data_IF_597594162612
#
_entry.id   IF_597594162612
#
_cell.length_a   1.000
_cell.length_b   1.000
_cell.length_c   1.000
_cell.angle_alpha   90.00
_cell.angle_beta   90.00
_cell.angle_gamma   90.00
#
_symmetry.space_group_name_H-M   'P 1'
#
loop_
_entity.id
_entity.type
_entity.pdbx_description
1 polymer ?
#
# COMPACT_ATOMS: atom_id res chain seq x y z
N UNK A 1 -0.13 2.92 -13.54
CA UNK A 1 -0.32 2.47 -14.81
C UNK A 1 1.63 1.48 -14.70
N UNK A 2 2.34 2.01 -14.51
CA UNK A 2 3.80 1.80 -14.62
C UNK A 2 3.82 0.77 -13.70
N UNK A 3 3.21 -0.09 -12.98
CA UNK A 3 3.46 -0.79 -12.31
C UNK A 3 2.40 -2.49 -12.19
N UNK A 4 1.28 -2.11 -12.86
CA UNK A 4 0.87 -3.23 -13.91
C UNK A 4 1.90 -4.19 -14.77
N UNK A 5 1.40 -5.76 -14.56
CA UNK A 5 2.17 -6.65 -15.47
C UNK A 5 1.42 -6.35 -17.22
N UNK A 6 2.75 -6.87 -17.70
CA UNK A 6 2.62 -7.27 -19.19
C UNK A 6 1.19 -7.35 -19.88
N UNK A 7 0.15 -8.29 -19.09
CA UNK A 7 -0.73 -8.61 -19.32
C UNK A 7 -1.94 -7.75 -18.88
N UNK A 8 -2.00 -6.74 -17.88
CA UNK A 8 -2.33 -5.83 -17.29
C UNK A 8 -3.27 -6.33 -15.89
N UNK A 9 -2.22 -7.66 -15.80
CA UNK A 9 -2.04 -8.05 -14.09
C UNK A 9 -2.28 -6.68 -12.99
N UNK A 10 -2.72 -6.86 -11.98
CA UNK A 10 -2.55 -6.04 -10.98
C UNK A 10 -1.31 -5.88 -10.17
N UNK A 11 -0.70 -4.98 -10.51
CA UNK A 11 0.73 -5.38 -8.93
C UNK A 11 0.34 -5.86 -7.58
N UNK A 12 1.27 -6.40 -7.01
CA UNK A 12 0.51 -6.95 -5.59
C UNK A 12 0.21 -6.24 -5.03
N UNK A 13 0.73 -5.18 -4.95
CA UNK A 13 0.11 -3.46 -3.73
C UNK A 13 -0.93 -3.24 -4.78
N UNK A 14 -1.31 -3.39 -5.67
CA UNK A 14 -2.64 -2.94 -6.28
C UNK A 14 -3.59 -3.72 -5.40
N UNK A 15 -3.27 -5.00 -6.02
CA UNK A 15 -4.48 -6.11 -5.53
C UNK A 15 -4.55 -5.59 -3.99
N UNK A 16 -3.85 -5.57 -3.02
CA UNK A 16 -4.07 -5.66 -1.73
C UNK A 16 -4.84 -4.56 -1.22
N UNK A 17 -4.37 -3.25 -1.97
CA UNK A 17 -5.43 -1.80 -1.80
C UNK A 17 -6.63 -2.55 -1.84
N UNK A 18 -7.41 -3.47 -3.04
CA UNK A 18 -8.83 -3.72 -3.75
C UNK A 18 -9.13 -4.52 -2.61
N UNK A 19 -7.92 -5.41 -2.45
CA UNK A 19 -8.82 -6.95 -1.12
C UNK A 19 -8.84 -6.38 -0.06
N UNK A 20 -8.15 -5.55 0.86
CA UNK A 20 -8.35 -4.77 1.85
C UNK A 20 -9.38 -3.61 2.28
N UNK A 21 -9.86 -3.18 1.03
CA UNK A 21 -10.63 -2.33 0.81
C UNK A 21 -9.52 -0.78 1.63
N UNK A 22 -8.56 -0.73 1.05
CA UNK A 22 -7.79 0.08 1.01
C UNK A 22 -8.22 1.35 0.37
N UNK A 23 -8.72 1.77 -0.45
CA UNK A 23 -9.19 2.78 -1.22
C UNK A 23 -11.10 3.08 -0.94
N UNK A 24 -11.64 4.07 -1.52
CA UNK A 24 -12.71 4.79 -1.41
C UNK A 24 -13.30 5.88 -2.26
N UNK A 25 -12.24 7.20 -2.17
CA UNK A 25 -12.69 8.32 -3.52
C UNK A 25 -11.39 7.44 -4.38
N UNK A 26 -10.66 7.18 -4.34
CA UNK A 26 -9.59 7.00 -4.90
C UNK A 26 -8.41 7.49 -5.13
N UNK A 27 -8.73 8.75 -4.66
CA UNK A 27 -7.71 10.69 -5.35
C UNK A 27 -6.30 10.05 -4.64
N UNK A 28 -6.24 9.93 -3.38
CA UNK A 28 -5.14 9.70 -2.71
C UNK A 28 -4.11 8.13 -3.00
N UNK A 29 -5.34 7.19 -3.77
CA UNK A 29 -4.63 5.38 -3.88
C UNK A 29 -3.24 5.44 -4.57
N UNK A 30 -3.17 6.34 -5.60
CA UNK A 30 -1.94 6.27 -6.75
C UNK A 30 -0.57 6.73 -5.61
N UNK A 31 -0.87 7.61 -5.27
CA UNK A 31 0.51 8.00 -4.00
C UNK A 31 0.34 7.13 -3.22
N UNK A 32 -0.64 6.56 -2.64
CA UNK A 32 -0.12 5.63 -1.47
C UNK A 32 0.36 4.41 -1.82
N UNK A 33 -0.18 3.77 -2.93
CA UNK A 33 0.34 2.30 -3.98
C UNK A 33 2.10 2.52 -4.77
N UNK A 34 2.23 3.85 -4.50
CA UNK A 34 3.44 4.09 -5.14
C UNK A 34 4.33 3.92 -3.71
N UNK A 35 4.00 4.49 -2.72
CA UNK A 35 4.88 4.79 -1.62
C UNK A 35 5.27 3.71 -1.00
N UNK A 36 3.68 3.11 -0.71
CA UNK A 36 3.85 1.57 -0.19
C UNK A 36 5.00 0.57 -0.49
N UNK A 37 5.01 0.46 -2.25
CA UNK A 37 5.72 -0.29 -3.14
C UNK A 37 7.17 -0.04 -2.78
N UNK A 38 7.80 1.14 -2.77
CA UNK A 38 9.40 1.65 -2.60
C UNK A 38 9.07 1.20 -1.33
N UNK A 39 8.27 1.50 -0.56
CA UNK A 39 8.86 0.79 1.69
C UNK A 39 8.88 -0.63 1.51
N UNK A 40 8.02 -1.11 0.79
CA UNK A 40 8.10 -2.48 1.21
C UNK A 40 9.45 -3.29 0.30
N UNK A 41 10.01 -2.94 -0.97
CA UNK A 41 10.98 -2.90 -1.54
C UNK A 41 12.75 -2.47 -1.06
N UNK A 42 12.42 -1.42 0.15
CA UNK A 42 13.29 -0.97 0.74
C UNK A 42 13.75 -1.74 2.18
N UNK A 43 12.98 -2.70 2.47
CA UNK A 43 12.45 -3.46 3.91
C UNK A 43 12.20 -4.75 3.58
N UNK A 44 13.39 -5.95 2.88
CA UNK A 44 13.02 -6.81 2.25
C UNK A 44 13.22 -8.28 3.46
N UNK A 45 13.67 -7.55 5.00
CA UNK A 45 12.91 -8.22 5.84
C UNK A 45 11.92 -8.30 6.41
N UNK A 46 10.85 -7.17 6.05
CA UNK A 46 9.87 -7.15 6.64
C UNK A 46 9.00 -5.87 7.37
N UNK A 47 7.83 -5.21 7.44
CA UNK A 47 7.50 -4.19 8.15
C UNK A 47 6.42 -4.49 9.21
N UNK A 48 6.66 -3.98 10.45
CA UNK A 48 5.61 -4.00 11.37
C UNK A 48 4.31 -2.62 11.60
N UNK A 49 3.08 -3.02 12.14
CA UNK A 49 2.42 -1.81 11.33
C UNK A 49 3.34 -0.52 11.73
N UNK A 50 4.24 -0.25 12.84
CA UNK A 50 4.37 1.14 13.05
C UNK A 50 5.26 1.64 12.10
N UNK A 51 6.09 0.80 11.59
CA UNK A 51 7.08 1.58 10.06
C UNK A 51 6.08 1.46 9.21
N UNK A 52 5.13 1.14 8.55
CA UNK A 52 3.83 1.26 7.53
C UNK A 52 3.43 2.57 8.16
N UNK A 53 3.23 2.86 9.03
CA UNK A 53 2.29 3.86 9.71
C UNK A 53 3.43 5.28 9.18
N UNK A 54 4.58 5.01 10.21
CA UNK A 54 5.79 6.35 9.38
C UNK A 54 5.94 6.29 8.33
N UNK A 55 6.24 5.35 7.35
CA UNK A 55 6.67 5.42 5.84
C UNK A 55 6.17 6.03 5.23
N UNK A 56 4.45 6.40 5.49
CA UNK A 56 3.63 7.17 4.84
C UNK A 56 3.12 7.95 5.40
N UNK A 57 3.41 8.42 6.36
CA UNK A 57 2.95 9.42 7.02
C UNK A 57 3.13 11.25 6.03
N UNK A 58 3.63 10.94 5.01
CA UNK A 58 3.68 12.17 3.87
C UNK A 58 2.40 11.64 2.96
N UNK A 59 1.56 10.90 3.16
CA UNK A 59 0.39 10.42 2.24
C UNK A 59 -0.57 10.47 3.06
N UNK A 60 -1.46 11.52 2.25
CA UNK A 60 -2.83 11.88 3.08
C UNK A 60 -4.21 11.52 2.81
N UNK A 61 -4.93 10.77 3.38
CA UNK A 61 -6.12 9.99 3.31
C UNK A 61 -7.74 10.92 4.06
N UNK A 62 -8.51 11.27 3.24
CA UNK A 62 -9.46 11.85 3.95
C UNK A 62 -10.41 10.79 4.39
N UNK A 63 -11.03 9.86 3.53
CA UNK A 63 -11.79 9.03 3.60
C UNK A 63 -11.94 7.65 3.88
N UNK A 64 -10.53 6.90 4.25
CA UNK A 64 -10.17 5.45 4.51
C UNK A 64 -9.71 5.32 6.05
N UNK A 65 -9.20 6.18 7.00
CA UNK A 65 -8.70 6.56 8.35
C UNK A 65 -7.54 5.59 8.35
N UNK A 66 -7.05 5.36 7.28
CA UNK A 66 -5.73 4.62 7.53
C UNK A 66 -5.96 3.37 7.64
N UNK A 67 -6.61 2.87 8.58
CA UNK A 67 -6.41 1.27 9.00
C UNK A 67 -6.54 0.28 7.84
N UNK A 68 -7.13 0.37 6.79
CA UNK A 68 -7.41 -0.44 5.50
C UNK A 68 -5.99 -0.12 4.55
N UNK A 69 -5.41 0.63 4.60
CA UNK A 69 -4.14 1.39 3.70
C UNK A 69 -3.27 0.76 4.64
N UNK A 70 -3.20 0.47 6.00
CA UNK A 70 -1.82 -0.23 6.77
C UNK A 70 -1.91 -1.34 6.52
N UNK A 71 -3.02 -2.44 7.21
CA UNK A 71 -3.42 -3.83 6.09
C UNK A 71 -3.23 -4.21 5.23
N UNK A 72 -3.42 -3.48 4.10
CA UNK A 72 -3.06 -3.89 2.89
C UNK A 72 -1.67 -4.20 2.33
N UNK A 73 -0.62 -3.08 2.97
CA UNK A 73 0.61 -3.09 2.91
C UNK A 73 1.55 -4.17 3.90
N UNK A 74 0.84 -4.59 4.89
CA UNK A 74 1.42 -5.36 6.06
C UNK A 74 0.84 -7.00 5.24
N UNK A 75 -0.16 -6.87 3.95
CA UNK A 75 -0.87 -8.30 3.62
C UNK A 75 0.56 -8.60 2.34
N UNK A 76 1.30 -7.59 2.18
CA UNK A 76 2.06 -7.66 0.74
C UNK A 76 3.33 -8.09 1.71
N UNK A 77 4.33 -6.91 2.46
CA UNK A 77 5.90 -7.27 2.87
C UNK A 77 5.48 -7.06 4.79
N UNK A 78 4.47 -7.27 5.02
CA UNK A 78 4.88 -7.32 6.71
C UNK A 78 5.23 -8.64 7.42
N UNK A 79 6.31 -8.72 8.33
CA UNK A 79 6.96 -9.71 9.31
C UNK A 79 6.09 -10.88 9.59
N UNK A 80 6.37 -12.20 9.18
CA UNK A 80 5.80 -13.27 9.92
C UNK A 80 5.45 -13.43 10.93
#
# INVERSE_FOLDING_TARGET
EGLAGDDGELHPMQAAFMECHGLQCGYCTPGMVMAATSLVAENPDGLDETAVRQGLEGNLCRCTGYHNIVKAVLSVGGTA
#
